data_IF_208681964108
#
_entry.id   IF_208681964108
#
_cell.length_a   1.000
_cell.length_b   1.000
_cell.length_c   1.000
_cell.angle_alpha   90.00
_cell.angle_beta   90.00
_cell.angle_gamma   90.00
#
_symmetry.space_group_name_H-M   'P 1'
#
loop_
_entity.id
_entity.type
_entity.pdbx_description
1 polymer ?
#
# COMPACT_ATOMS: atom_id res chain seq x y z
N UNK A 1 43.37 5.52 6.82
CA UNK A 1 42.29 6.11 6.40
C UNK A 1 41.23 4.79 6.31
N UNK A 2 40.63 4.79 6.75
CA UNK A 2 39.17 3.50 7.30
C UNK A 2 37.91 4.76 7.25
N UNK A 3 37.46 4.60 5.97
CA UNK A 3 36.10 5.05 5.70
C UNK A 3 35.01 4.50 6.57
N UNK A 4 34.36 4.54 7.52
CA UNK A 4 33.37 3.74 8.21
C UNK A 4 32.20 3.84 6.72
N UNK A 5 32.25 2.94 6.17
CA UNK A 5 31.18 2.66 5.04
C UNK A 5 30.00 2.49 6.05
N UNK A 6 28.77 3.55 5.74
CA UNK A 6 27.32 3.11 6.79
C UNK A 6 26.72 2.25 6.24
N UNK A 7 26.89 1.13 7.26
CA UNK A 7 26.19 0.00 6.81
C UNK A 7 24.88 0.99 7.47
N UNK A 8 23.87 0.95 6.85
CA UNK A 8 22.74 1.56 6.96
C UNK A 8 21.88 0.18 7.89
N UNK A 9 21.57 0.97 8.59
CA UNK A 9 21.11 -0.22 9.87
C UNK A 9 19.63 -0.96 9.32
N UNK A 10 19.14 -2.18 9.89
CA UNK A 10 18.18 -3.00 9.66
C UNK A 10 16.58 -2.46 9.30
N UNK A 11 16.87 -1.13 10.46
CA UNK A 11 15.40 -0.48 10.50
C UNK A 11 15.75 0.79 8.99
N UNK A 12 16.86 1.12 8.59
CA UNK A 12 16.39 2.19 7.62
C UNK A 12 16.30 0.83 5.87
N UNK A 13 16.96 0.22 5.80
CA UNK A 13 17.17 -0.85 4.76
C UNK A 13 15.05 -1.17 4.81
N UNK A 14 14.57 -1.50 5.96
CA UNK A 14 13.06 -1.96 5.93
C UNK A 14 12.46 -0.49 5.68
N UNK A 15 12.54 0.66 6.23
CA UNK A 15 11.99 1.64 5.76
C UNK A 15 12.04 2.06 4.00
N UNK A 16 13.45 2.03 3.62
CA UNK A 16 13.34 2.06 2.32
C UNK A 16 12.80 0.72 0.86
N UNK A 17 12.75 -0.60 1.76
CA UNK A 17 11.77 -1.27 1.15
C UNK A 17 10.54 -1.09 1.60
N UNK A 18 10.05 -0.98 2.54
CA UNK A 18 8.24 -0.23 2.52
C UNK A 18 8.08 0.97 1.65
N UNK A 19 9.28 1.90 1.16
CA UNK A 19 8.90 2.78 0.53
C UNK A 19 8.92 2.55 -0.30
N UNK A 20 9.48 1.57 -1.34
CA UNK A 20 9.43 0.78 -2.27
C UNK A 20 8.05 -0.03 -3.06
N UNK A 21 7.80 -0.64 -1.96
CA UNK A 21 6.39 -1.11 -2.26
C UNK A 21 5.24 -0.08 -2.12
N UNK A 22 5.46 0.87 -1.21
CA UNK A 22 4.80 1.91 -1.69
C UNK A 22 4.66 2.89 -3.40
N UNK A 23 5.93 3.12 -3.79
CA UNK A 23 5.80 2.90 -4.84
C UNK A 23 5.57 2.77 -5.91
N UNK A 24 5.78 1.25 -5.66
CA UNK A 24 5.10 0.53 -6.89
C UNK A 24 3.39 -0.10 -6.70
N UNK A 25 2.67 0.84 -5.43
CA UNK A 25 1.77 0.15 -5.35
C UNK A 25 0.75 1.67 -5.68
N UNK A 26 1.65 2.35 -5.92
CA UNK A 26 1.21 4.37 -6.38
C UNK A 26 1.18 4.07 -8.02
N UNK A 27 1.96 3.53 -8.71
CA UNK A 27 2.60 2.62 -9.75
C UNK A 27 0.57 2.67 -10.67
N UNK A 28 0.67 0.89 -9.72
CA UNK A 28 -0.27 0.21 -10.17
C UNK A 28 -1.90 1.15 -10.05
N UNK A 29 -1.70 2.05 -9.05
CA UNK A 29 -3.31 2.52 -8.77
C UNK A 29 -3.24 3.18 -9.88
N UNK A 30 -2.15 4.32 -10.45
CA UNK A 30 -2.18 5.01 -11.84
C UNK A 30 -2.77 4.42 -12.73
N UNK A 31 -2.19 2.98 -13.09
CA UNK A 31 -2.25 2.31 -14.13
C UNK A 31 -3.50 1.32 -14.64
N UNK A 32 -4.13 1.45 -12.77
CA UNK A 32 -5.84 0.77 -12.68
C UNK A 32 -6.34 2.25 -13.50
N UNK A 33 -6.51 3.13 -12.66
CA UNK A 33 -7.30 4.42 -12.93
C UNK A 33 -7.54 4.99 -14.33
N UNK A 34 -6.02 4.66 -14.92
CA UNK A 34 -6.26 4.85 -16.16
C UNK A 34 -6.91 3.82 -17.41
N UNK A 35 -6.72 2.72 -16.93
CA UNK A 35 -7.45 1.55 -17.48
C UNK A 35 -9.12 1.62 -17.36
N UNK A 36 -9.76 1.85 -16.13
CA UNK A 36 -10.71 2.51 -15.89
C UNK A 36 -11.83 3.60 -16.57
N UNK A 37 -10.57 4.40 -16.49
CA UNK A 37 -11.30 6.09 -17.52
C UNK A 37 -11.60 5.73 -18.87
N UNK A 38 -10.63 4.62 -19.40
CA UNK A 38 -10.64 4.08 -21.26
C UNK A 38 -11.65 3.03 -21.19
N UNK A 39 -11.86 2.43 -20.18
CA UNK A 39 -13.48 1.76 -20.24
C UNK A 39 -14.74 2.43 -19.66
N UNK A 40 -14.69 3.75 -19.53
CA UNK A 40 -15.64 5.13 -19.31
C UNK A 40 -15.58 5.20 -20.75
N UNK A 41 -14.67 5.92 -21.15
CA UNK A 41 -14.73 6.68 -22.61
C UNK A 41 -15.08 5.92 -23.84
N UNK A 42 -14.90 4.47 -23.77
CA UNK A 42 -14.99 3.54 -25.13
C UNK A 42 -16.68 2.95 -24.94
N UNK A 43 -17.10 3.39 -23.82
CA UNK A 43 -18.43 2.88 -23.12
C UNK A 43 -18.50 1.59 -22.96
N UNK A 44 -19.03 1.00 -21.75
CA UNK A 44 -18.31 0.11 -21.29
C UNK A 44 -19.56 -1.38 -21.92
N UNK A 45 -19.13 -2.04 -22.30
CA UNK A 45 -19.67 -3.15 -23.05
C UNK A 45 -19.87 -4.33 -21.86
N UNK A 46 -21.16 -4.68 -22.25
CA UNK A 46 -21.43 -5.69 -21.19
C UNK A 46 -20.33 -7.11 -21.30
N UNK A 47 -19.75 -7.33 -22.33
CA UNK A 47 -19.06 -8.58 -22.19
C UNK A 47 -17.62 -7.85 -21.50
N UNK A 48 -17.30 -6.41 -20.71
CA UNK A 48 -16.24 -5.91 -20.13
C UNK A 48 -16.54 -5.21 -18.67
N UNK A 49 -17.59 -5.93 -18.44
CA UNK A 49 -18.83 -5.60 -17.03
C UNK A 49 -17.94 -5.98 -15.45
N UNK A 50 -17.68 -7.69 -16.16
CA UNK A 50 -16.71 -8.49 -14.91
C UNK A 50 -14.66 -8.22 -14.83
N UNK A 51 -14.60 -7.64 -15.84
CA UNK A 51 -13.48 -7.34 -15.99
C UNK A 51 -13.00 -5.91 -15.40
N UNK A 52 -14.06 -4.81 -15.41
CA UNK A 52 -13.95 -3.60 -14.91
C UNK A 52 -14.65 -3.89 -13.59
N UNK A 53 -15.12 -4.62 -12.93
CA UNK A 53 -15.50 -4.99 -11.29
C UNK A 53 -14.44 -5.62 -11.13
N UNK A 54 -13.45 -6.87 -11.58
CA UNK A 54 -12.47 -7.05 -11.06
C UNK A 54 -11.31 -6.47 -11.03
N UNK A 55 -11.04 -4.89 -12.32
CA UNK A 55 -10.59 -3.65 -11.98
C UNK A 55 -10.56 -2.79 -10.48
N UNK A 56 -12.07 -2.74 -10.36
CA UNK A 56 -12.44 -1.83 -8.42
C UNK A 56 -12.13 -2.75 -7.77
N UNK A 57 -11.86 -3.73 -7.85
CA UNK A 57 -11.45 -5.24 -6.60
C UNK A 57 -10.52 -4.64 -6.44
N UNK A 58 -9.65 -4.69 -7.52
CA UNK A 58 -7.85 -4.69 -7.64
C UNK A 58 -7.64 -3.26 -6.89
N UNK A 59 -8.13 -2.28 -7.54
CA UNK A 59 -7.99 -0.81 -6.60
C UNK A 59 -8.55 -0.87 -5.42
N UNK A 60 -9.01 -1.16 -4.89
CA UNK A 60 -9.65 -1.30 -3.39
C UNK A 60 -8.37 -2.54 -2.73
N UNK A 61 -8.32 -3.59 -3.15
CA UNK A 61 -6.95 -4.29 -2.75
C UNK A 61 -5.44 -3.12 -3.05
N UNK A 62 -5.14 -3.14 -3.74
CA UNK A 62 -3.92 -2.18 -3.68
C UNK A 62 -3.83 -0.53 -3.17
N UNK A 63 -5.07 -0.11 -2.47
CA UNK A 63 -5.53 1.04 -1.71
C UNK A 63 -5.23 0.54 -0.14
N UNK A 64 -5.70 -0.58 0.00
CA UNK A 64 -5.85 -1.28 1.27
C UNK A 64 -3.96 -1.91 1.51
N UNK A 65 -3.50 -2.31 0.80
CA UNK A 65 -2.25 -2.98 1.15
C UNK A 65 -1.18 -1.60 1.18
N UNK A 66 -1.44 -0.40 0.29
CA UNK A 66 -0.73 0.84 0.64
C UNK A 66 -1.03 1.40 1.54
N UNK A 67 -1.89 1.73 2.31
CA UNK A 67 -2.67 2.31 3.73
C UNK A 67 -1.75 1.67 5.13
N UNK A 68 -1.79 -0.30 4.55
CA UNK A 68 -0.97 -0.84 5.40
C UNK A 68 0.39 -0.43 5.54
N UNK A 69 1.21 -0.13 4.73
CA UNK A 69 2.48 -0.06 4.64
C UNK A 69 2.42 1.55 4.83
N UNK A 70 1.54 2.55 4.68
CA UNK A 70 1.69 3.45 4.94
C UNK A 70 1.37 3.95 6.22
N UNK A 71 1.11 3.24 7.06
CA UNK A 71 0.44 3.34 8.45
C UNK A 71 2.17 3.01 9.02
N UNK A 72 2.33 3.99 9.59
CA UNK A 72 3.86 3.21 10.97
C UNK A 72 3.09 2.03 11.55
N UNK A 73 3.56 1.18 11.90
CA UNK A 73 3.18 0.24 12.92
C UNK A 73 2.60 0.57 14.11
N UNK A 74 0.97 1.03 14.28
CA UNK A 74 1.11 1.87 15.56
C UNK A 74 1.33 0.82 16.40
N UNK A 75 2.25 1.14 17.62
CA UNK A 75 2.30 0.32 18.78
C UNK A 75 1.02 -0.16 19.01
N UNK A 76 1.00 -1.41 18.84
CA UNK A 76 -0.09 -2.54 19.19
C UNK A 76 0.40 -2.50 21.10
N UNK A 77 0.85 -1.95 21.85
CA UNK A 77 1.09 -1.79 23.28
C UNK A 77 0.87 -0.41 23.73
N UNK A 78 -0.78 0.28 24.15
CA UNK A 78 -1.09 0.29 24.80
C UNK A 78 -1.96 -0.57 25.63
N UNK A 79 -0.70 -1.35 26.63
CA UNK A 79 -1.47 -1.96 27.05
C UNK A 79 -2.48 -1.55 28.06
N UNK A 80 -3.54 -1.90 27.97
CA UNK A 80 -4.86 -1.86 28.90
C UNK A 80 -4.07 -2.03 30.42
N UNK A 81 -3.71 -1.69 31.00
CA UNK A 81 -3.33 -1.13 32.53
C UNK A 81 -4.68 -0.64 32.91
N UNK A 82 -5.57 -1.89 33.04
CA UNK A 82 -6.31 -1.49 33.50
C UNK A 82 -6.01 -2.64 35.23
N UNK A 83 -5.93 -1.26 36.20
CA UNK A 83 -5.09 -1.68 37.62
C UNK A 83 -6.18 -2.45 38.53
N UNK A 84 -5.25 -3.38 39.22
CA UNK A 84 -6.26 -3.93 39.94
C UNK A 84 -7.59 -3.57 40.52
N UNK A 85 -8.63 -4.00 40.99
CA UNK A 85 -9.63 -3.40 41.75
C UNK A 85 -8.84 -4.08 43.11
N UNK A 86 -8.70 -2.89 44.16
CA UNK A 86 -8.47 -3.10 45.36
C UNK A 86 -9.75 -2.35 46.02
#
# INVERSE_FOLDING_TARGET
MNTPAAVATPAELSAADQQRVIDELDRLLADIAHLLQRFEDYGLQAQLKDDYLALHELQAKALLQRQAHALPAAPAQQKLSIGPYQ
#
